data_IF_410837117583
#
_entry.id   IF_410837117583
#
_cell.length_a   1.000
_cell.length_b   1.000
_cell.length_c   1.000
_cell.angle_alpha   90.00
_cell.angle_beta   90.00
_cell.angle_gamma   90.00
#
_symmetry.space_group_name_H-M   'P 1'
#
loop_
_entity.id
_entity.type
_entity.pdbx_description
1 polymer ?
#
# COMPACT_ATOMS: atom_id res chain seq x y z
N UNK A 1 8.04 7.55 7.13
CA UNK A 1 6.71 7.96 7.28
C UNK A 1 6.51 9.90 6.56
N UNK A 2 5.90 9.78 5.80
CA UNK A 2 5.19 11.32 5.19
C UNK A 2 4.20 11.83 5.74
N UNK A 3 3.50 13.12 5.51
CA UNK A 3 2.74 13.81 6.01
C UNK A 3 2.18 13.52 7.33
N UNK A 4 3.67 13.59 8.13
CA UNK A 4 3.36 13.47 10.27
C UNK A 4 2.42 12.39 10.26
N UNK A 5 3.36 11.01 9.49
CA UNK A 5 3.20 9.59 9.53
C UNK A 5 1.89 9.41 9.41
N UNK A 6 1.13 10.00 8.47
CA UNK A 6 -0.16 9.60 8.04
C UNK A 6 0.06 8.93 6.58
N UNK A 7 0.92 8.89 5.86
CA UNK A 7 1.27 8.26 5.03
C UNK A 7 2.79 7.84 5.37
N UNK A 8 2.49 6.42 4.75
CA UNK A 8 4.28 6.10 4.31
C UNK A 8 4.72 6.05 3.13
N UNK A 9 6.12 6.07 2.41
CA UNK A 9 6.41 5.63 1.20
C UNK A 9 7.23 3.89 1.92
N UNK A 10 6.93 2.72 1.24
CA UNK A 10 7.35 1.87 0.87
C UNK A 10 8.11 1.03 0.00
N UNK A 11 9.24 0.40 0.09
CA UNK A 11 9.77 0.21 -0.90
C UNK A 11 10.10 -1.40 -0.93
N UNK A 12 10.12 -2.25 -2.39
CA UNK A 12 10.65 -3.58 -1.59
C UNK A 12 11.56 -4.25 -1.01
N UNK A 13 11.18 -5.10 -0.17
CA UNK A 13 12.15 -5.12 0.74
C UNK A 13 11.59 -5.22 2.47
N UNK A 14 10.84 -3.55 2.32
CA UNK A 14 10.05 -3.17 3.79
C UNK A 14 9.20 -3.86 4.28
N UNK A 15 9.49 -4.44 5.48
CA UNK A 15 8.56 -5.25 6.27
C UNK A 15 7.53 -4.30 6.76
N UNK A 16 6.43 -5.44 7.51
CA UNK A 16 4.93 -5.09 7.96
C UNK A 16 5.62 -4.54 9.55
N UNK A 17 6.99 -4.98 9.99
CA UNK A 17 6.90 -5.36 11.31
C UNK A 17 8.08 -4.21 11.41
N UNK A 18 8.76 -3.63 10.38
CA UNK A 18 9.73 -2.36 10.54
C UNK A 18 8.41 -0.86 10.28
N UNK A 19 7.88 -1.02 9.40
CA UNK A 19 6.60 -0.13 9.40
C UNK A 19 5.81 0.16 10.85
N UNK A 20 5.48 -0.77 11.13
CA UNK A 20 5.22 -0.85 12.85
C UNK A 20 5.76 0.27 13.86
N UNK A 21 7.26 -0.57 13.97
CA UNK A 21 7.79 0.19 14.72
C UNK A 21 8.06 1.86 14.34
N UNK A 22 8.41 1.98 12.84
CA UNK A 22 8.07 3.33 12.45
C UNK A 22 7.27 4.02 12.53
N UNK A 23 5.30 3.47 12.51
CA UNK A 23 4.52 4.95 12.44
C UNK A 23 4.71 5.13 13.81
N UNK A 24 4.84 3.82 15.27
CA UNK A 24 4.47 3.93 16.32
C UNK A 24 4.51 5.49 17.37
N UNK A 25 5.95 6.40 17.08
CA UNK A 25 6.17 7.27 17.21
C UNK A 25 5.29 8.52 17.10
N UNK A 26 4.22 8.47 15.73
CA UNK A 26 3.19 8.92 15.40
C UNK A 26 1.13 8.92 16.08
N UNK A 27 1.98 7.48 16.97
CA UNK A 27 0.93 6.80 17.66
C UNK A 27 -0.29 6.12 16.69
N UNK A 28 0.85 5.96 15.15
CA UNK A 28 0.11 5.58 14.07
C UNK A 28 0.28 3.71 13.66
N UNK A 29 -0.72 3.04 12.90
CA UNK A 29 -0.69 1.74 12.76
C UNK A 29 -0.82 1.35 11.54
N UNK A 30 -0.33 0.59 11.25
CA UNK A 30 -0.28 0.16 9.24
C UNK A 30 -1.48 -0.42 9.23
N UNK A 31 -1.99 -0.52 8.05
CA UNK A 31 -2.67 -1.79 7.96
C UNK A 31 -3.31 -3.06 8.03
N UNK A 32 -2.00 -3.70 8.45
CA UNK A 32 -2.18 -5.16 8.92
C UNK A 32 -0.79 -5.05 10.32
N UNK A 33 -1.52 -5.86 11.47
CA UNK A 33 -0.16 -5.98 12.68
C UNK A 33 -0.19 -7.58 13.06
N UNK A 34 -1.21 -8.16 12.77
CA UNK A 34 -1.41 -9.84 12.94
C UNK A 34 -0.29 -10.57 12.09
N UNK A 35 0.42 -11.62 12.93
CA UNK A 35 0.80 -12.57 11.84
C UNK A 35 2.36 -12.62 11.04
N UNK A 36 1.57 -11.70 9.81
CA UNK A 36 2.60 -11.35 9.19
C UNK A 36 3.58 -10.51 9.15
N UNK A 37 3.01 -9.83 10.27
CA UNK A 37 4.32 -8.77 10.98
C UNK A 37 5.01 -9.37 11.51
N UNK A 38 4.97 -10.09 11.92
CA UNK A 38 5.87 -11.46 12.79
C UNK A 38 7.28 -12.08 12.19
N UNK A 39 6.41 -12.60 10.82
CA UNK A 39 7.16 -13.68 10.07
C UNK A 39 8.18 -12.60 8.55
N UNK A 40 8.08 -10.95 8.82
CA UNK A 40 8.34 -10.63 7.45
C UNK A 40 7.99 -10.39 6.78
N UNK A 41 6.64 -10.32 6.46
CA UNK A 41 6.01 -10.02 5.32
C UNK A 41 6.48 -8.78 4.45
N UNK A 42 6.27 -8.76 3.25
CA UNK A 42 6.64 -7.27 2.80
C UNK A 42 5.41 -6.72 2.61
N UNK A 43 5.49 -5.19 2.67
CA UNK A 43 4.77 -4.12 2.33
C UNK A 43 4.38 -4.30 0.65
N UNK A 44 5.18 -4.40 0.20
CA UNK A 44 4.75 -4.32 -1.59
C UNK A 44 4.33 -5.66 -1.68
N UNK A 45 4.92 -6.86 -1.52
CA UNK A 45 4.06 -7.91 -1.67
C UNK A 45 2.36 -7.86 -1.28
N UNK A 46 2.80 -7.14 0.05
CA UNK A 46 1.40 -7.34 0.01
C UNK A 46 0.19 -6.99 -0.60
N UNK A 47 0.66 -5.55 -1.48
CA UNK A 47 0.07 -4.57 -2.34
C UNK A 47 -0.14 -5.67 -3.22
N UNK A 48 0.80 -5.88 -3.79
CA UNK A 48 0.98 -6.70 -5.52
C UNK A 48 -0.12 -8.13 -5.18
N UNK A 49 -0.30 -8.66 -3.80
CA UNK A 49 -1.28 -9.68 -3.93
C UNK A 49 -2.89 -9.04 -3.30
N UNK A 50 -3.22 -8.14 -2.88
CA UNK A 50 -4.34 -7.21 -2.50
C UNK A 50 -4.58 -8.41 -0.83
N UNK A 51 -3.62 -8.37 -0.62
CA UNK A 51 -3.60 -9.12 0.38
C UNK A 51 -4.86 -8.18 1.86
N UNK A 52 -5.75 -8.89 2.35
CA UNK A 52 -6.58 -8.86 3.41
C UNK A 52 -6.29 -9.59 4.83
N UNK A 53 -6.62 -8.47 5.49
CA UNK A 53 -6.06 -9.09 6.71
C UNK A 53 -7.83 -9.23 7.71
N UNK A 54 -6.96 -9.21 8.88
CA UNK A 54 -8.16 -9.17 9.80
C UNK A 54 -9.08 -8.01 10.38
N UNK A 55 -8.05 -6.72 10.57
CA UNK A 55 -8.41 -5.23 10.45
C UNK A 55 -8.94 -4.49 9.53
N UNK A 56 -10.74 -5.14 9.41
CA UNK A 56 -11.95 -4.86 8.56
C UNK A 56 -11.81 -3.12 8.36
N UNK A 57 -11.65 -2.76 9.28
CA UNK A 57 -11.58 -1.01 9.32
C UNK A 57 -10.74 -0.47 8.72
N UNK A 58 -9.76 -0.84 8.12
CA UNK A 58 -8.50 -0.57 7.58
C UNK A 58 -8.06 -1.02 6.25
N UNK A 59 -8.84 -2.49 6.05
CA UNK A 59 -9.20 -2.88 4.48
C UNK A 59 -7.52 -3.27 4.24
N UNK A 60 -7.68 -3.80 3.02
CA UNK A 60 -6.60 -4.42 2.62
C UNK A 60 -5.56 -4.30 2.56
N UNK A 61 -4.09 -3.95 1.99
CA UNK A 61 -2.69 -3.78 1.38
C UNK A 61 -3.07 -3.39 0.38
N UNK A 62 -3.71 -1.98 0.16
CA UNK A 62 -4.07 -1.28 -1.42
C UNK A 62 -3.75 -0.10 -1.77
N UNK A 63 -3.12 0.20 -2.61
CA UNK A 63 -3.03 1.66 -2.95
C UNK A 63 -2.74 1.76 -4.28
N UNK A 64 -3.60 3.43 -4.62
CA UNK A 64 -3.70 3.78 -6.28
C UNK A 64 -2.55 4.65 -6.46
N UNK A 65 -1.42 4.62 -5.33
CA UNK A 65 -0.61 5.41 -5.45
C UNK A 65 1.14 4.70 -5.53
N UNK A 66 1.77 4.24 -6.97
CA UNK A 66 3.02 3.44 -6.88
C UNK A 66 4.10 4.30 -7.67
N UNK A 67 4.86 3.94 -7.96
CA UNK A 67 5.76 3.67 -8.79
C UNK A 67 6.44 2.68 -9.31
N UNK A 68 6.00 2.01 -10.46
CA UNK A 68 5.93 0.76 -11.00
C UNK A 68 6.58 0.94 -12.76
N UNK A 69 7.78 -0.19 -13.36
CA UNK A 69 7.53 -0.10 -14.51
C UNK A 69 6.67 -1.25 -15.31
N UNK A 70 6.56 -1.20 -16.52
CA UNK A 70 5.15 -2.25 -17.38
C UNK A 70 5.92 -2.34 -18.84
N UNK A 71 5.76 -3.68 -19.03
CA UNK A 71 6.29 -4.14 -20.61
C UNK A 71 4.95 -3.68 -21.75
N UNK A 72 4.42 -2.43 -22.63
CA UNK A 72 3.53 -2.92 -23.38
C UNK A 72 3.73 -3.64 -24.47
N UNK A 73 2.38 -3.88 -25.12
CA UNK A 73 2.55 -4.88 -26.08
C UNK A 73 3.29 -4.80 -27.43
N UNK A 74 4.06 -3.70 -27.02
CA UNK A 74 5.23 -3.87 -28.49
C UNK A 74 6.77 -4.31 -27.89
N UNK A 75 6.71 -4.46 -26.66
CA UNK A 75 8.09 -5.01 -25.59
C UNK A 75 8.73 -3.72 -25.52
N UNK A 76 8.12 -1.94 -25.32
CA UNK A 76 8.97 -1.21 -24.85
C UNK A 76 8.10 -1.18 -23.00
N UNK A 77 9.53 -0.94 -22.69
CA UNK A 77 9.50 -0.70 -21.30
C UNK A 77 8.95 0.68 -20.52
N UNK A 78 8.33 0.78 -19.60
CA UNK A 78 7.67 2.04 -19.55
C UNK A 78 7.51 2.42 -17.90
N UNK A 79 8.48 3.19 -17.57
CA UNK A 79 7.95 3.94 -16.22
C UNK A 79 6.91 4.33 -15.88
N UNK A 80 6.31 4.22 -14.77
CA UNK A 80 5.01 5.06 -14.33
C UNK A 80 5.41 5.71 -13.42
N UNK A 81 5.48 7.19 -12.73
CA UNK A 81 5.49 7.51 -11.35
C UNK A 81 3.82 8.07 -11.25
N UNK A 82 3.13 7.00 -10.09
CA UNK A 82 2.20 7.80 -10.06
C UNK A 82 2.04 7.85 -8.12
N UNK A 83 2.72 7.83 -7.36
CA UNK A 83 2.92 7.91 -6.04
C UNK A 83 2.44 9.57 -5.87
N UNK A 84 2.16 10.65 -6.71
CA UNK A 84 1.73 11.79 -6.46
C UNK A 84 3.28 12.31 -5.91
N UNK A 85 4.54 12.03 -6.15
CA UNK A 85 5.40 12.70 -5.20
C UNK A 85 6.47 13.10 -7.04
N UNK A 86 6.57 14.46 -6.70
CA UNK A 86 7.27 15.35 -8.04
C UNK A 86 9.26 14.61 -7.66
N UNK A 87 9.18 13.78 -8.28
CA UNK A 87 10.60 12.97 -8.81
C UNK A 87 11.58 13.49 -9.94
N UNK A 88 10.76 14.09 -11.01
CA UNK A 88 11.59 14.33 -11.95
C UNK A 88 10.74 14.26 -13.16
N UNK A 89 11.22 13.94 -14.71
CA UNK A 89 10.58 14.08 -16.05
C UNK A 89 11.49 12.79 -16.38
N UNK A 90 12.47 12.33 -16.55
CA UNK A 90 13.14 10.96 -16.66
C UNK A 90 13.16 9.91 -15.91
N UNK A 91 13.07 8.68 -16.36
CA UNK A 91 13.01 7.58 -15.70
C UNK A 91 14.35 7.30 -14.54
N UNK A 92 15.72 7.68 -15.09
CA UNK A 92 16.59 7.82 -14.40
C UNK A 92 16.52 8.58 -13.46
N UNK A 93 16.38 9.88 -13.76
CA UNK A 93 16.09 10.86 -12.72
C UNK A 93 15.09 10.47 -11.92
N UNK A 94 14.05 10.05 -12.11
CA UNK A 94 12.80 9.67 -11.13
C UNK A 94 13.67 8.41 -9.91
N UNK A 95 13.77 7.42 -10.35
CA UNK A 95 14.33 6.64 -9.90
C UNK A 95 16.01 6.97 -8.73
N UNK A 96 16.48 7.75 -9.25
CA UNK A 96 17.40 8.86 -8.62
C UNK A 96 16.70 9.20 -7.47
N UNK A 97 16.48 9.92 -7.69
CA UNK A 97 15.66 10.88 -7.04
C UNK A 97 15.02 10.50 -5.63
N UNK A 98 13.89 9.23 -6.22
CA UNK A 98 13.64 8.00 -4.88
C UNK A 98 14.87 7.76 -4.12
N UNK A 99 15.51 7.18 -4.70
CA UNK A 99 16.84 6.28 -3.82
C UNK A 99 17.27 7.56 -2.99
N UNK A 100 17.80 8.05 -3.14
CA UNK A 100 18.45 9.50 -2.56
C UNK A 100 17.90 9.93 -1.63
N UNK A 101 16.48 9.86 -1.82
CA UNK A 101 15.49 10.17 -1.15
C UNK A 101 15.50 11.83 -0.93
N UNK A 102 15.83 12.49 -1.66
CA UNK A 102 15.92 13.69 -3.19
C UNK A 102 14.15 13.88 -2.94
N UNK A 103 13.70 14.43 -2.46
CA UNK A 103 12.17 14.99 -2.30
C UNK A 103 12.06 15.34 -0.75
N UNK A 104 10.91 16.39 -0.36
CA UNK A 104 10.23 16.52 0.98
C UNK A 104 8.82 16.77 0.69
N UNK A 105 7.91 17.43 1.36
CA UNK A 105 6.41 17.75 1.84
C UNK A 105 6.11 18.33 0.55
N UNK A 106 6.92 19.32 -0.25
CA UNK A 106 6.47 20.45 -1.04
C UNK A 106 6.21 19.74 -2.44
N UNK A 107 6.61 18.35 -2.69
CA UNK A 107 7.22 17.72 -3.86
C UNK A 107 6.11 17.27 -3.69
N UNK A 108 5.32 16.73 -2.51
CA UNK A 108 3.89 15.96 -2.59
C UNK A 108 2.67 16.51 -2.67
N UNK A 109 2.32 15.47 -4.12
CA UNK A 109 0.95 16.66 -4.43
C UNK A 109 -0.31 15.87 -3.60
N UNK A 110 -1.54 16.77 -3.97
CA UNK A 110 -2.88 15.76 -3.15
C UNK A 110 -2.95 15.66 -4.60
N UNK A 111 -3.37 14.29 -4.86
CA UNK A 111 -4.36 13.38 -5.60
C UNK A 111 -5.30 12.99 -5.05
N UNK A 112 -6.45 12.33 -6.28
CA UNK A 112 -7.60 11.68 -6.07
C UNK A 112 -7.77 10.03 -5.83
N UNK A 113 -6.23 10.12 -6.00
CA UNK A 113 -5.93 8.37 -5.97
C UNK A 113 -5.99 8.18 -4.69
N UNK A 114 -6.11 6.68 -4.24
CA UNK A 114 -6.03 6.26 -2.73
C UNK A 114 -5.34 6.24 -2.15
N UNK A 115 -4.95 6.07 -1.23
CA UNK A 115 -3.74 5.56 -0.22
C UNK A 115 -4.15 4.19 0.75
N UNK A 116 -5.45 3.78 0.77
CA UNK A 116 -6.13 2.87 1.59
C UNK A 116 -7.71 2.42 0.68
N UNK A 117 -7.91 1.42 0.86
CA UNK A 117 -9.47 0.98 0.50
C UNK A 117 -9.93 1.08 2.02
N UNK A 118 -10.97 2.04 2.63
CA UNK A 118 -11.61 2.16 3.62
C UNK A 118 -13.24 1.67 3.46
N UNK A 119 -13.42 0.98 2.06
CA UNK A 119 -14.85 0.89 1.84
C UNK A 119 -15.06 -1.12 2.51
N UNK A 120 -13.73 -1.44 2.54
CA UNK A 120 -13.56 -2.74 3.03
C UNK A 120 -14.52 -3.56 3.46
N UNK A 121 -14.50 -2.57 5.05
CA UNK A 121 -15.83 -2.99 6.00
C UNK A 121 -17.63 -2.95 5.40
N UNK A 122 -18.04 -2.36 4.52
CA UNK A 122 -19.22 -2.19 3.86
C UNK A 122 -19.27 -3.22 2.71
N UNK A 123 -17.84 -4.02 1.78
CA UNK A 123 -17.79 -5.06 1.25
C UNK A 123 -17.92 -6.29 1.51
N UNK A 124 -17.13 -6.54 3.30
CA UNK A 124 -17.17 -8.01 3.54
C UNK A 124 -18.80 -8.05 4.48
N UNK A 125 -19.96 -6.84 4.27
CA UNK A 125 -20.97 -7.51 4.82
C UNK A 125 -21.88 -8.10 3.84
N UNK A 126 -21.43 -7.80 2.06
CA UNK A 126 -22.28 -8.02 1.15
C UNK A 126 -22.24 -9.50 1.00
N UNK A 127 -23.08 -10.00 0.91
CA UNK A 127 -23.46 -11.79 1.12
C UNK A 127 -23.59 -12.06 -0.42
N UNK A 128 -24.10 -11.05 -1.14
CA UNK A 128 -24.77 -10.87 -2.04
C UNK A 128 -23.62 -10.40 -3.78
N UNK A 129 -22.72 -10.12 -3.14
CA UNK A 129 -22.12 -9.64 -3.95
C UNK A 129 -21.47 -11.28 -4.80
N UNK A 130 -20.97 -11.02 -6.04
CA UNK A 130 -20.41 -11.17 -7.19
C UNK A 130 -18.85 -11.76 -7.14
N UNK A 131 -18.42 -10.85 -5.91
CA UNK A 131 -16.77 -11.28 -6.01
C UNK A 131 -16.68 -11.51 -4.40
N UNK A 132 -15.73 -12.49 -4.16
CA UNK A 132 -15.36 -12.83 -2.90
C UNK A 132 -14.73 -11.36 -2.01
N UNK A 133 -15.14 -10.73 -1.10
CA UNK A 133 -14.67 -9.67 -0.48
C UNK A 133 -13.56 -9.75 -0.51
N UNK A 134 -12.60 -10.83 0.05
CA UNK A 134 -11.74 -11.23 0.75
C UNK A 134 -10.54 -12.13 0.01
N UNK A 135 -10.94 -12.36 -1.13
CA UNK A 135 -10.16 -12.82 -2.11
C UNK A 135 -8.91 -11.66 -2.73
N UNK A 136 -7.69 -12.28 -2.83
CA UNK A 136 -6.76 -11.55 -3.37
C UNK A 136 -6.69 -11.26 -4.75
N UNK A 137 -7.27 -11.67 -5.58
CA UNK A 137 -8.26 -11.57 -7.22
C UNK A 137 -9.18 -10.67 -7.29
N UNK A 138 -9.96 -10.29 -6.24
CA UNK A 138 -11.14 -9.10 -6.06
C UNK A 138 -11.08 -8.23 -7.13
N UNK A 139 -11.22 -8.25 -8.59
CA UNK A 139 -11.65 -7.90 -9.47
C UNK A 139 -11.79 -6.29 -9.38
N UNK A 140 -12.72 -5.64 -8.25
CA UNK A 140 -13.25 -4.44 -7.79
C UNK A 140 -11.76 -4.05 -7.00
N UNK A 141 -11.08 -4.42 -6.78
CA UNK A 141 -9.53 -3.69 -6.28
C UNK A 141 -8.26 -4.02 -6.91
N UNK A 142 -8.48 -4.32 -8.73
CA UNK A 142 -7.37 -4.31 -8.88
C UNK A 142 -6.92 -2.92 -9.64
N UNK A 143 -5.68 -2.23 -9.16
CA UNK A 143 -5.77 -1.07 -9.96
C UNK A 143 -3.74 -0.81 -9.93
N UNK A 144 -3.86 -0.86 -11.28
CA UNK A 144 -1.85 -0.58 -11.55
C UNK A 144 -1.45 -2.01 -10.28
N UNK A 145 -0.18 -1.32 -9.40
CA UNK A 145 0.19 -2.34 -8.66
C UNK A 145 -0.19 -3.20 -7.57
N UNK A 146 -1.40 -2.64 -7.33
CA UNK A 146 -2.59 -3.14 -6.28
C UNK A 146 -2.90 -4.48 -6.78
N UNK A 147 -2.95 -5.61 -6.92
CA UNK A 147 -2.94 -7.31 -7.30
C UNK A 147 -2.72 -7.35 -8.42
N UNK A 148 -1.67 -6.57 -8.72
CA UNK A 148 -1.10 -6.98 -10.32
C UNK A 148 -0.34 -8.60 -10.70
N UNK A 149 0.11 -9.04 -9.19
CA UNK A 149 0.34 -10.65 -9.04
C UNK A 149 1.36 -10.64 -9.91
N UNK A 150 2.94 -9.60 -9.77
CA UNK A 150 3.69 -10.23 -10.63
C UNK A 150 4.01 -9.70 -12.12
N UNK A 151 3.17 -8.68 -12.41
CA UNK A 151 2.40 -8.51 -13.71
C UNK A 151 3.41 -7.06 -14.18
N UNK A 152 3.73 -6.74 -12.80
CA UNK A 152 4.58 -5.35 -13.22
C UNK A 152 5.63 -5.25 -11.73
N UNK A 153 7.10 -4.55 -12.55
CA UNK A 153 7.99 -4.38 -11.36
C UNK A 153 7.81 -2.88 -10.85
N UNK A 154 7.12 -3.49 -9.39
CA UNK A 154 7.17 -2.28 -8.23
C UNK A 154 8.46 -1.71 -7.75
N UNK A 155 8.45 -0.20 -7.45
CA UNK A 155 9.53 0.23 -6.97
C UNK A 155 9.29 0.97 -5.65
N UNK A 156 8.44 1.21 -6.07
CA UNK A 156 7.88 1.69 -4.22
C UNK A 156 6.59 2.11 -4.31
N UNK A 157 5.85 2.04 -3.12
CA UNK A 157 4.20 2.12 -2.98
C UNK A 157 4.39 3.67 -1.95
N UNK A 158 3.02 4.22 -1.86
CA UNK A 158 2.58 4.92 -0.86
C UNK A 158 1.27 4.60 -0.44
N UNK A 159 1.49 4.83 1.14
CA UNK A 159 0.28 4.00 1.91
C UNK A 159 -0.46 5.08 3.02
N UNK A 160 -1.74 5.16 3.25
CA UNK A 160 -2.42 5.73 4.71
C UNK A 160 -1.51 4.51 5.70
N UNK A 161 -1.86 4.93 6.55
CA UNK A 161 -1.63 4.79 7.90
C UNK A 161 -2.66 5.12 8.79
N UNK A 162 -2.90 4.28 9.93
CA UNK A 162 -4.11 4.54 10.48
C UNK A 162 -3.61 4.50 12.11
N UNK A 163 -4.85 5.49 12.73
CA UNK A 163 -4.47 5.80 14.34
C UNK A 163 -4.51 4.45 14.90
N UNK A 164 -4.05 4.41 16.43
CA UNK A 164 -3.90 3.08 17.06
C UNK A 164 -4.89 3.19 18.02
N UNK A 165 -5.43 2.21 18.09
CA UNK A 165 -6.80 1.87 19.28
C UNK A 165 -6.23 2.20 20.21
N UNK A 166 -6.71 3.23 21.19
CA UNK A 166 -6.03 3.24 22.46
C UNK A 166 -6.53 2.20 23.58
N UNK A 167 -7.93 1.44 23.37
CA UNK A 167 -8.47 0.42 23.86
C UNK A 167 -8.64 -1.05 22.99
N UNK A 168 -7.58 -2.05 22.86
CA UNK A 168 -8.45 -3.31 22.15
C UNK A 168 -8.24 -4.21 23.64
N UNK A 169 -9.75 -5.01 23.32
CA UNK A 169 -10.16 -6.17 23.29
C UNK A 169 -10.12 -7.39 22.83
N UNK A 170 -9.27 -8.49 22.82
CA UNK A 170 -9.38 -9.68 22.08
C UNK A 170 -10.44 -10.70 22.98
N UNK A 171 -11.64 -11.31 21.80
CA UNK A 171 -12.63 -12.38 22.71
C UNK A 171 -12.74 -13.60 22.03
N UNK A 172 -12.37 -14.51 22.82
CA UNK A 172 -11.85 -15.86 21.65
C UNK A 172 -13.46 -16.53 22.12
N UNK A 173 -13.88 -17.20 21.60
CA UNK A 173 -15.67 -17.88 21.21
C UNK A 173 -14.80 -19.42 20.84
N UNK A 174 -15.67 -20.78 21.89
CA UNK A 174 -15.49 -22.17 21.31
C UNK A 174 -16.60 -22.78 21.19
#
# INVERSE_FOLDING_TARGET
PIKNGNQVLAFPGSTLYDLEKKVKPFNRAPHSEIGSSCIGASIVGGVCNNSGGALIKRGPAYTELSLFASVDKNGKLELHNKLGIELGNKPEEILKNLDDKNFNEKHIKNSNFKASSTDYSNIVKDINANSPARYNADKRRLYDASGCAGKLAVFAVRLDTFEKENNERTFYYS
#
